data_IF_050994498536
#
_entry.id   IF_050994498536
#
_cell.length_a   1.000
_cell.length_b   1.000
_cell.length_c   1.000
_cell.angle_alpha   90.00
_cell.angle_beta   90.00
_cell.angle_gamma   90.00
#
_symmetry.space_group_name_H-M   'P 1'
#
loop_
_entity.id
_entity.type
_entity.pdbx_description
1 polymer ?
#
# COMPACT_ATOMS: atom_id res chain seq x y z
N UNK A 1 -2.38 -21.83 -19.37
CA UNK A 1 -1.25 -21.87 -18.13
C UNK A 1 -1.71 -20.83 -17.10
N UNK A 2 -2.32 -21.53 -16.23
CA UNK A 2 -2.45 -20.79 -14.80
C UNK A 2 -1.96 -19.59 -14.53
N UNK A 3 -2.11 -18.27 -14.46
CA UNK A 3 -1.07 -17.10 -14.24
C UNK A 3 -1.18 -17.22 -12.91
N UNK A 4 0.61 -17.86 -11.73
CA UNK A 4 0.27 -17.22 -10.50
C UNK A 4 0.05 -16.35 -9.95
N UNK A 5 -0.86 -16.56 -8.30
CA UNK A 5 -1.58 -16.07 -7.75
C UNK A 5 -0.62 -14.53 -7.48
N UNK A 6 -1.14 -13.25 -7.46
CA UNK A 6 -0.88 -11.48 -7.06
C UNK A 6 0.08 -12.46 -5.39
N UNK A 7 -0.68 -12.74 -4.42
CA UNK A 7 0.18 -12.92 -3.33
C UNK A 7 -0.46 -14.37 -2.81
N UNK A 8 1.00 -15.27 -2.50
CA UNK A 8 0.64 -16.43 -1.65
C UNK A 8 1.60 -16.55 -0.68
N UNK A 9 1.11 -16.63 0.54
CA UNK A 9 1.09 -16.81 2.27
C UNK A 9 1.30 -18.40 2.13
N UNK A 10 2.49 -18.86 2.18
CA UNK A 10 2.34 -20.20 3.44
C UNK A 10 2.29 -20.19 4.90
N UNK A 11 1.58 -20.07 6.05
CA UNK A 11 2.41 -20.41 7.58
C UNK A 11 3.20 -19.44 7.32
N UNK A 12 2.89 -18.07 7.39
CA UNK A 12 3.53 -16.93 7.38
C UNK A 12 3.17 -16.58 8.98
N UNK A 13 4.28 -16.30 9.94
CA UNK A 13 4.62 -15.90 10.88
C UNK A 13 5.37 -14.93 11.11
N UNK A 14 5.00 -13.70 12.29
CA UNK A 14 5.77 -12.43 12.56
C UNK A 14 5.96 -12.30 14.13
N UNK A 15 6.86 -12.57 14.03
CA UNK A 15 6.98 -12.12 16.13
C UNK A 15 8.34 -10.44 16.55
N UNK A 16 7.75 -9.84 17.39
CA UNK A 16 8.44 -8.81 18.04
C UNK A 16 9.30 -9.24 19.21
N UNK A 17 9.65 -9.47 19.60
CA UNK A 17 10.50 -9.76 20.68
C UNK A 17 9.61 -11.45 21.28
N UNK A 18 8.97 -10.98 22.40
CA UNK A 18 8.07 -12.20 22.40
C UNK A 18 6.01 -12.32 22.42
N UNK A 19 6.09 -10.94 21.18
CA UNK A 19 4.70 -11.05 20.73
C UNK A 19 4.61 -11.60 19.59
N UNK A 20 3.42 -12.58 19.34
CA UNK A 20 3.40 -12.93 17.80
C UNK A 20 2.65 -11.32 16.91
N UNK A 21 2.76 -11.03 15.95
CA UNK A 21 1.98 -10.33 15.59
C UNK A 21 1.45 -10.59 14.41
N UNK A 22 1.95 -11.83 13.64
CA UNK A 22 1.31 -12.97 12.61
C UNK A 22 1.67 -14.23 13.10
N UNK A 23 0.49 -15.02 12.96
CA UNK A 23 0.24 -16.38 13.25
C UNK A 23 -0.13 -17.39 12.22
N UNK A 24 1.11 -18.50 11.61
CA UNK A 24 0.58 -19.02 10.52
C UNK A 24 -0.44 -18.95 9.67
N UNK A 25 0.11 -17.69 9.65
CA UNK A 25 -1.45 -17.20 8.25
C UNK A 25 -1.25 -17.64 7.20
N UNK A 26 -2.21 -18.27 6.69
CA UNK A 26 -2.09 -18.40 4.68
C UNK A 26 -2.86 -17.75 3.84
N UNK A 27 -2.55 -17.45 2.88
CA UNK A 27 -3.32 -16.51 2.07
C UNK A 27 -2.84 -16.56 0.70
N UNK A 28 -4.01 -16.66 0.02
CA UNK A 28 -4.00 -17.03 -1.82
C UNK A 28 -4.90 -15.89 -2.24
N UNK A 29 -4.17 -14.93 -2.84
CA UNK A 29 -4.82 -13.84 -3.74
C UNK A 29 -4.70 -13.79 -5.16
N UNK A 30 -5.85 -13.97 -5.86
CA UNK A 30 -5.56 -14.16 -7.55
C UNK A 30 -4.92 -12.16 -7.98
N UNK A 31 -4.36 -12.50 -9.23
CA UNK A 31 -4.35 -10.99 -9.62
C UNK A 31 -5.45 -10.22 -9.75
N UNK A 32 -5.22 -8.70 -10.04
CA UNK A 32 -6.20 -7.95 -10.09
C UNK A 32 -7.73 -7.95 -8.53
N UNK A 33 -7.30 -8.96 -7.75
CA UNK A 33 -8.39 -9.04 -6.87
C UNK A 33 -8.15 -7.76 -5.63
N UNK A 34 -8.97 -7.63 -5.06
CA UNK A 34 -8.86 -6.25 -3.95
C UNK A 34 -9.41 -7.34 -2.56
N UNK A 35 -8.61 -7.43 -2.03
CA UNK A 35 -8.85 -8.09 -0.53
C UNK A 35 -8.97 -6.58 0.43
N UNK A 36 -10.56 -6.14 1.07
CA UNK A 36 -10.11 -5.91 2.68
C UNK A 36 -9.50 -6.52 3.72
N UNK A 37 -8.85 -6.12 4.19
CA UNK A 37 -8.05 -6.53 5.58
C UNK A 37 -8.66 -6.12 6.78
N UNK A 38 -9.21 -6.55 7.36
CA UNK A 38 -10.27 -6.34 8.53
C UNK A 38 -9.59 -6.77 9.80
N UNK A 39 -10.10 -6.08 11.19
CA UNK A 39 -9.34 -6.33 12.58
C UNK A 39 -9.62 -5.06 13.25
N UNK A 40 -9.59 -5.47 14.92
CA UNK A 40 -9.02 -4.23 15.63
C UNK A 40 -7.98 -3.71 15.60
N UNK A 41 -7.53 -2.37 16.18
CA UNK A 41 -5.95 -2.45 16.31
C UNK A 41 -5.31 -3.22 17.28
N UNK A 42 -3.82 -3.76 16.64
CA UNK A 42 -3.25 -4.83 17.08
C UNK A 42 -3.34 -5.65 16.40
N UNK A 43 -4.27 -6.27 15.86
CA UNK A 43 -4.58 -7.46 15.31
C UNK A 43 -3.83 -8.08 14.30
N UNK A 44 -2.73 -6.90 13.42
CA UNK A 44 -1.56 -7.46 12.86
C UNK A 44 -1.68 -7.13 11.27
N UNK A 45 -2.85 -6.39 10.89
CA UNK A 45 -2.94 -5.65 9.57
C UNK A 45 -1.99 -5.02 9.04
N UNK A 46 -0.75 -3.84 9.49
CA UNK A 46 -0.08 -3.15 9.47
C UNK A 46 1.14 -4.47 9.12
N UNK A 47 1.48 -5.25 10.18
CA UNK A 47 2.52 -5.78 10.57
C UNK A 47 2.29 -6.80 8.78
N UNK A 48 1.29 -7.74 8.51
CA UNK A 48 1.14 -8.01 7.16
C UNK A 48 1.50 -7.47 6.07
N UNK A 49 0.66 -6.32 5.74
CA UNK A 49 1.22 -5.04 4.73
C UNK A 49 2.80 -4.88 4.60
N UNK A 50 3.35 -4.60 6.12
CA UNK A 50 5.32 -4.65 5.81
C UNK A 50 5.52 -5.59 5.38
N UNK A 51 5.01 -7.19 6.00
CA UNK A 51 5.79 -8.51 5.17
C UNK A 51 5.32 -8.50 3.51
N UNK A 52 4.13 -7.76 3.18
CA UNK A 52 3.91 -7.89 1.74
C UNK A 52 4.80 -6.97 1.22
N UNK A 53 5.11 -5.78 1.49
CA UNK A 53 6.48 -5.15 1.17
C UNK A 53 7.22 -5.11 0.77
N UNK A 54 7.91 -6.54 1.25
CA UNK A 54 9.22 -7.16 2.24
C UNK A 54 10.14 -6.17 2.82
N UNK A 55 8.81 -4.93 3.53
CA UNK A 55 9.64 -3.76 4.52
C UNK A 55 9.91 -4.55 6.41
N UNK A 56 9.57 -5.95 6.48
CA UNK A 56 9.83 -6.53 7.53
C UNK A 56 10.04 -7.62 6.95
N UNK A 57 10.71 -8.83 7.33
CA UNK A 57 10.89 -10.38 7.33
C UNK A 57 10.34 -11.09 7.94
N UNK A 58 9.27 -12.26 7.36
CA UNK A 58 8.63 -13.10 8.53
C UNK A 58 9.55 -13.87 9.51
N UNK A 59 9.46 -13.99 10.49
CA UNK A 59 9.92 -15.22 11.43
C UNK A 59 10.34 -16.53 10.94
N UNK A 60 8.67 -17.41 10.02
CA UNK A 60 8.53 -18.09 9.60
C UNK A 60 8.08 -18.06 8.72
N UNK A 61 7.44 -19.30 7.73
CA UNK A 61 6.72 -19.29 6.73
C UNK A 61 7.01 -18.53 5.26
N UNK A 62 6.09 -18.98 4.17
CA UNK A 62 7.18 -18.44 3.04
C UNK A 62 5.84 -17.35 2.39
N UNK A 63 6.45 -16.24 1.54
CA UNK A 63 5.43 -14.97 1.10
C UNK A 63 6.02 -15.30 -0.04
N UNK A 64 5.21 -15.12 -1.33
CA UNK A 64 5.29 -14.97 -2.86
C UNK A 64 4.46 -14.12 -3.15
N UNK A 65 4.92 -13.10 -4.23
CA UNK A 65 4.63 -11.81 -4.58
C UNK A 65 4.55 -11.89 -6.18
N UNK A 66 3.79 -12.43 -6.84
CA UNK A 66 3.39 -12.42 -8.04
C UNK A 66 4.63 -13.76 -8.94
N UNK A 67 4.67 -14.41 -7.85
CA UNK A 67 5.41 -15.76 -8.10
C UNK A 67 7.06 -15.68 -7.83
N UNK A 68 7.36 -14.09 -7.16
CA UNK A 68 8.83 -13.94 -6.68
C UNK A 68 9.07 -14.58 -5.74
N UNK A 69 9.79 -15.03 -4.68
CA UNK A 69 9.47 -15.47 -3.25
C UNK A 69 10.15 -13.88 -2.71
N UNK A 70 9.69 -13.52 -1.58
CA UNK A 70 9.83 -12.11 -1.04
C UNK A 70 10.94 -12.36 -0.15
N UNK A 71 11.89 -13.57 0.09
CA UNK A 71 13.11 -14.02 0.71
C UNK A 71 14.38 -13.85 0.21
N UNK A 72 14.48 -14.22 -1.36
CA UNK A 72 14.54 -14.50 -2.66
C UNK A 72 15.26 -13.66 -3.29
N UNK A 73 13.89 -12.82 -3.67
CA UNK A 73 14.34 -11.31 -4.57
C UNK A 73 13.38 -10.46 -4.23
N UNK A 74 13.69 -9.67 -3.05
CA UNK A 74 12.86 -8.67 -2.34
C UNK A 74 12.76 -7.75 -3.11
N UNK A 75 14.06 -6.97 -4.15
CA UNK A 75 14.64 -6.02 -4.86
C UNK A 75 13.29 -5.98 -6.01
N UNK A 76 12.87 -7.58 -7.28
CA UNK A 76 12.37 -7.28 -7.66
C UNK A 76 11.07 -7.07 -7.16
N UNK A 77 10.52 -8.03 -5.60
CA UNK A 77 9.21 -7.69 -5.73
C UNK A 77 9.13 -6.26 -4.94
N UNK A 78 10.15 -5.45 -4.81
CA UNK A 78 9.71 -3.79 -4.28
C UNK A 78 9.78 -3.17 -5.43
N UNK A 79 9.83 -3.44 -6.39
CA UNK A 79 10.03 -2.79 -7.98
C UNK A 79 7.99 -2.78 -8.24
N UNK A 80 7.66 -4.44 -8.05
CA UNK A 80 5.96 -4.38 -8.29
C UNK A 80 5.27 -3.91 -6.95
N UNK A 81 5.59 -3.98 -5.77
CA UNK A 81 4.70 -3.60 -4.59
C UNK A 81 4.76 -2.07 -4.60
N UNK A 82 3.29 -1.37 -4.18
CA UNK A 82 3.68 0.25 -3.08
C UNK A 82 3.09 -0.11 -2.29
N UNK A 83 3.77 0.16 -0.95
CA UNK A 83 2.77 0.65 0.33
C UNK A 83 2.46 1.96 0.34
N UNK A 84 1.27 2.32 0.98
CA UNK A 84 1.19 3.58 1.51
C UNK A 84 0.93 2.91 2.97
N UNK A 85 1.84 3.45 3.89
CA UNK A 85 1.26 3.35 5.34
C UNK A 85 1.14 4.60 6.04
N UNK A 86 1.47 4.69 7.29
CA UNK A 86 1.51 6.11 8.36
C UNK A 86 2.92 6.69 8.12
N UNK A 87 4.15 5.90 8.02
CA UNK A 87 4.88 6.64 7.59
C UNK A 87 4.95 7.33 6.17
N UNK A 88 5.35 8.58 5.25
CA UNK A 88 4.51 8.86 4.66
C UNK A 88 6.29 8.93 3.72
N UNK A 89 7.16 8.31 4.18
CA UNK A 89 8.55 8.27 3.42
C UNK A 89 9.04 9.08 2.44
N UNK A 90 8.63 10.75 2.67
CA UNK A 90 8.98 11.70 2.15
C UNK A 90 10.32 12.67 2.72
N UNK A 91 10.88 13.39 1.53
CA UNK A 91 12.08 13.81 2.02
C UNK A 91 11.64 15.62 2.71
N UNK A 92 11.71 15.81 3.89
CA UNK A 92 10.52 16.77 4.65
C UNK A 92 11.13 18.22 3.97
N UNK A 93 12.34 18.37 3.63
CA UNK A 93 13.44 19.71 3.18
C UNK A 93 13.36 19.80 2.03
N UNK A 94 12.51 18.65 0.95
CA UNK A 94 12.23 19.17 -0.80
C UNK A 94 10.49 19.61 -0.43
N UNK A 95 10.14 20.32 -1.71
CA UNK A 95 8.95 20.46 -1.97
C UNK A 95 8.60 19.04 -2.26
N UNK A 96 6.85 19.20 -2.22
CA UNK A 96 6.15 17.75 -3.39
C UNK A 96 6.61 17.79 -4.49
N UNK A 97 6.45 18.63 -5.25
CA UNK A 97 7.29 18.62 -6.70
C UNK A 97 8.53 17.63 -6.48
N UNK A 98 9.48 18.53 -5.69
CA UNK A 98 10.87 17.75 -5.86
C UNK A 98 10.96 16.06 -5.46
N UNK A 99 10.13 15.89 -4.46
CA UNK A 99 9.73 14.64 -3.85
C UNK A 99 9.15 13.46 -5.08
N UNK A 100 8.21 14.12 -5.79
CA UNK A 100 8.18 13.27 -6.91
C UNK A 100 8.89 13.32 -8.34
N UNK A 101 9.57 14.67 -8.66
CA UNK A 101 11.04 14.27 -9.00
C UNK A 101 11.80 12.80 -8.62
N UNK A 102 12.19 13.32 -7.74
CA UNK A 102 12.96 12.24 -7.29
C UNK A 102 12.95 10.75 -7.72
N UNK A 103 11.30 10.64 -6.93
CA UNK A 103 10.87 9.35 -7.07
C UNK A 103 10.72 8.77 -8.95
N UNK A 104 10.54 9.92 -9.81
CA UNK A 104 10.20 9.29 -10.83
C UNK A 104 11.76 9.15 -11.60
N UNK A 105 12.96 9.61 -10.75
CA UNK A 105 14.29 9.34 -11.54
C UNK A 105 14.58 7.77 -11.32
N UNK A 106 14.47 7.89 -10.21
CA UNK A 106 14.42 6.13 -9.28
C UNK A 106 13.74 4.78 -9.89
N UNK A 107 12.29 5.49 -10.17
CA UNK A 107 11.36 4.54 -11.26
C UNK A 107 12.14 4.49 -12.64
N UNK A 108 12.79 4.96 -13.25
CA UNK A 108 13.67 5.44 -14.54
C UNK A 108 12.71 6.25 -15.39
N UNK A 109 11.41 7.14 -14.97
CA UNK A 109 10.48 7.83 -15.79
C UNK A 109 11.21 9.27 -15.73
N UNK A 110 10.39 9.84 -16.92
CA UNK A 110 10.59 11.73 -17.02
C UNK A 110 10.29 12.30 -15.44
N UNK A 111 10.91 12.97 -15.10
CA UNK A 111 10.82 14.31 -13.92
C UNK A 111 9.65 15.14 -14.41
N UNK A 112 8.89 15.40 -15.87
CA UNK A 112 8.06 15.79 -16.21
C UNK A 112 6.48 15.61 -15.59
N UNK A 113 6.07 13.92 -15.41
CA UNK A 113 4.96 13.44 -14.74
C UNK A 113 4.82 13.75 -13.75
N UNK A 114 6.05 14.37 -12.23
CA UNK A 114 5.77 14.52 -11.33
C UNK A 114 4.41 15.76 -11.12
N UNK A 115 4.61 16.37 -11.75
CA UNK A 115 3.54 18.08 -12.18
C UNK A 115 2.16 17.32 -12.09
N UNK A 116 2.03 16.78 -12.83
CA UNK A 116 0.32 16.07 -13.12
C UNK A 116 0.22 14.98 -12.28
N UNK A 117 1.35 14.01 -11.54
CA UNK A 117 0.70 13.59 -10.60
C UNK A 117 0.60 14.14 -9.26
N UNK A 118 0.88 15.31 -9.07
CA UNK A 118 0.72 16.23 -7.57
C UNK A 118 -0.60 16.84 -7.58
N UNK A 119 -0.31 17.41 -9.12
CA UNK A 119 -2.24 18.23 -9.49
C UNK A 119 -3.51 16.68 -9.35
N UNK A 120 -3.40 15.71 -9.85
CA UNK A 120 -4.04 14.70 -10.05
C UNK A 120 -4.91 14.51 -8.32
N UNK A 121 -3.86 14.68 -7.44
CA UNK A 121 -4.30 14.88 -5.88
C UNK A 121 -4.70 16.02 -5.36
N UNK A 122 -4.83 17.23 -5.86
CA UNK A 122 -5.14 18.30 -5.39
C UNK A 122 -3.82 19.07 -4.82
N UNK A 123 -2.93 18.72 -5.55
CA UNK A 123 -1.51 19.69 -4.82
C UNK A 123 -1.12 20.28 -5.84
N UNK A 124 -0.73 21.61 -5.78
CA UNK A 124 0.16 22.21 -6.25
C UNK A 124 1.33 22.43 -6.90
N UNK A 125 1.41 21.98 -8.12
CA UNK A 125 2.94 21.91 -8.68
C UNK A 125 4.21 23.60 -8.57
N UNK A 126 3.30 24.39 -8.34
CA UNK A 126 3.90 25.85 -8.22
C UNK A 126 4.46 25.97 -6.66
N UNK A 127 3.26 25.06 -5.57
CA UNK A 127 4.12 25.06 -4.25
C UNK A 127 5.40 24.48 -4.23
N UNK A 128 6.21 25.56 -3.61
CA UNK A 128 7.78 25.49 -3.46
C UNK A 128 8.46 25.09 -2.15
N UNK A 129 6.77 25.24 -0.93
CA UNK A 129 7.00 24.52 -0.04
C UNK A 129 7.44 24.07 0.87
N UNK A 130 8.81 23.54 1.27
CA UNK A 130 9.50 22.02 2.37
C UNK A 130 8.25 21.39 2.37
N UNK A 131 8.34 20.19 2.78
CA UNK A 131 7.22 19.23 2.82
C UNK A 131 6.61 19.17 3.94
N UNK A 132 7.70 19.45 4.91
CA UNK A 132 7.58 19.76 6.76
C UNK A 132 6.60 20.80 6.83
N UNK A 133 5.88 21.91 6.33
CA UNK A 133 4.94 22.91 6.30
C UNK A 133 3.58 22.18 5.93
N UNK A 134 3.83 21.30 5.34
CA UNK A 134 2.58 20.88 4.90
C UNK A 134 1.46 20.19 5.74
N UNK A 135 0.23 19.98 5.59
CA UNK A 135 -0.80 19.80 7.14
C UNK A 135 -0.67 18.01 6.49
N UNK A 136 -1.67 17.35 7.54
CA UNK A 136 -1.50 16.33 7.91
C UNK A 136 -2.27 15.75 6.67
N UNK A 137 -2.92 16.42 5.95
CA UNK A 137 -3.61 15.82 4.77
C UNK A 137 -3.25 16.37 3.32
N UNK A 138 -2.28 17.40 3.29
CA UNK A 138 -1.43 17.47 2.09
C UNK A 138 0.38 16.01 2.19
N UNK A 139 0.16 15.88 3.15
CA UNK A 139 1.17 15.20 3.34
C UNK A 139 0.88 13.57 2.68
N UNK A 140 -0.47 13.70 3.04
CA UNK A 140 -1.47 11.86 2.83
C UNK A 140 -1.59 12.29 1.31
N UNK A 141 -1.86 13.44 0.60
CA UNK A 141 -1.99 13.57 -0.49
C UNK A 141 -0.47 13.53 -1.53
N UNK A 142 0.42 14.03 -0.89
CA UNK A 142 2.02 13.74 -1.66
C UNK A 142 2.07 12.25 -1.44
N UNK A 143 1.56 11.51 -0.28
CA UNK A 143 2.15 9.71 -0.63
C UNK A 143 1.44 9.34 -1.25
N UNK A 144 -0.13 9.46 -1.21
CA UNK A 144 -0.69 9.31 -2.47
C UNK A 144 -0.03 8.78 -4.29
N UNK A 145 0.26 10.88 -4.15
CA UNK A 145 0.81 10.69 -5.67
C UNK A 145 1.58 10.03 -5.74
N UNK A 146 2.86 10.12 -4.59
CA UNK A 146 3.91 8.98 -4.87
C UNK A 146 3.30 7.41 -5.33
N UNK A 147 2.30 6.92 -4.61
CA UNK A 147 2.17 5.25 -4.66
C UNK A 147 1.17 5.65 -6.21
N UNK A 148 0.62 5.87 -6.98
CA UNK A 148 0.16 6.44 -7.88
C UNK A 148 1.16 7.21 -8.99
N UNK A 149 2.28 7.40 -8.83
CA UNK A 149 3.12 7.80 -9.44
C UNK A 149 4.13 6.27 -9.92
N UNK A 150 3.96 5.70 -9.09
CA UNK A 150 4.79 4.14 -8.95
C UNK A 150 3.74 2.97 -10.20
N UNK A 151 2.50 3.24 -9.90
CA UNK A 151 1.85 2.68 -11.40
C UNK A 151 2.12 0.86 -10.61
N UNK A 152 1.92 0.73 -9.13
CA UNK A 152 2.57 -0.96 -8.49
C UNK A 152 1.67 -1.93 -9.50
N UNK A 153 2.29 -3.07 -9.33
CA UNK A 153 1.38 -4.31 -9.68
C UNK A 153 0.02 -5.16 -8.79
N UNK A 154 1.02 -4.40 -7.68
CA UNK A 154 0.36 -4.55 -6.10
C UNK A 154 0.26 -3.31 -5.46
N UNK A 155 -0.97 -3.04 -4.95
CA UNK A 155 -0.79 -1.80 -4.15
C UNK A 155 -1.20 -2.18 -2.77
N UNK A 156 -0.89 -1.97 -1.52
CA UNK A 156 -1.16 -2.28 -0.01
C UNK A 156 -1.62 -0.87 0.43
N UNK A 157 -2.58 -0.53 1.06
CA UNK A 157 -2.73 0.39 1.61
C UNK A 157 -3.42 0.91 2.94
N UNK A 158 -2.48 0.91 4.01
CA UNK A 158 -2.48 0.96 5.54
C UNK A 158 -3.43 2.55 5.86
N UNK A 159 -4.53 2.36 5.89
CA UNK A 159 -5.83 3.22 6.62
C UNK A 159 -5.75 4.43 5.26
N UNK A 160 -5.72 4.08 4.69
CA UNK A 160 -5.27 5.53 3.37
C UNK A 160 -6.70 6.81 3.42
N UNK A 161 -7.76 6.22 4.26
CA UNK A 161 -8.80 7.38 3.96
C UNK A 161 -8.40 8.44 5.29
N UNK A 162 -7.47 8.26 6.44
CA UNK A 162 -7.41 8.88 7.77
C UNK A 162 -6.57 10.63 7.15
N UNK A 163 -6.99 11.07 7.66
CA UNK A 163 -6.59 12.76 7.38
C UNK A 163 -7.23 13.26 5.95
N UNK A 164 -8.07 12.48 5.16
CA UNK A 164 -8.54 13.02 4.06
C UNK A 164 -10.28 14.05 4.47
N UNK A 165 -10.44 14.50 4.12
CA UNK A 165 -11.50 15.44 3.80
C UNK A 165 -12.98 14.80 2.71
N UNK A 166 -13.75 14.92 3.16
CA UNK A 166 -14.77 13.95 2.02
C UNK A 166 -14.66 14.20 1.02
N UNK A 167 -14.05 15.25 -0.04
CA UNK A 167 -13.60 15.50 -1.16
C UNK A 167 -12.50 14.74 -1.76
N UNK A 168 -11.26 14.96 -0.67
CA UNK A 168 -9.91 13.87 -0.70
C UNK A 168 -10.53 12.30 -0.48
N UNK A 169 -11.48 11.97 0.08
CA UNK A 169 -11.77 10.32 0.28
C UNK A 169 -12.70 10.11 -1.11
N UNK A 170 -13.29 10.84 -1.72
CA UNK A 170 -13.95 10.62 -2.91
C UNK A 170 -12.97 10.27 -4.46
N UNK A 171 -12.03 11.47 -4.34
CA UNK A 171 -10.70 11.53 -5.15
C UNK A 171 -9.89 10.71 -4.78
N UNK A 172 -9.85 10.16 -3.59
CA UNK A 172 -9.13 8.23 -3.64
C UNK A 172 -9.63 7.37 -4.00
N UNK A 173 -10.99 7.16 -3.61
CA UNK A 173 -12.14 5.61 -4.21
C UNK A 173 -11.94 5.89 -5.62
N UNK A 174 -11.97 7.47 -6.07
CA UNK A 174 -12.06 7.18 -7.98
C UNK A 174 -10.74 6.71 -8.36
N UNK A 175 -9.10 6.67 -7.95
CA UNK A 175 -7.88 6.65 -7.75
C UNK A 175 -7.64 5.22 -7.93
N UNK A 176 -8.00 4.67 -6.65
CA UNK A 176 -8.61 3.40 -6.48
C UNK A 176 -9.01 2.16 -7.64
N UNK A 177 -10.19 2.79 -7.78
CA UNK A 177 -11.22 2.33 -8.94
C UNK A 177 -10.01 2.20 -9.85
N UNK A 178 -9.26 3.22 -10.50
CA UNK A 178 -9.18 3.16 -11.82
C UNK A 178 -7.51 2.13 -11.34
N UNK A 179 -6.62 2.43 -10.56
CA UNK A 179 -5.94 0.49 -10.41
C UNK A 179 -6.55 -0.01 -10.57
N UNK A 180 -7.53 -0.56 -9.74
CA UNK A 180 -8.28 -2.21 -10.25
C UNK A 180 -8.47 -2.34 -11.24
N UNK A 181 -9.16 -1.01 -12.03
CA UNK A 181 -9.64 -1.15 -13.75
C UNK A 181 -8.27 -1.63 -14.61
N UNK A 182 -6.97 -1.07 -13.97
CA UNK A 182 -5.92 -1.61 -14.65
C UNK A 182 -5.33 -2.75 -14.48
N UNK A 183 -6.05 -3.26 -13.65
CA UNK A 183 -5.41 -4.85 -13.33
C UNK A 183 -4.02 -5.11 -11.59
N UNK A 184 -4.47 -3.75 -11.26
CA UNK A 184 -3.54 -3.43 -9.91
C UNK A 184 -4.50 -4.56 -8.98
N UNK A 185 -3.71 -5.60 -8.17
CA UNK A 185 -4.55 -5.87 -7.23
C UNK A 185 -4.59 -5.16 -6.11
N UNK A 186 -5.04 -5.39 -4.94
CA UNK A 186 -5.13 -4.29 -4.20
C UNK A 186 -5.12 -5.05 -2.67
N UNK A 187 -4.54 -4.61 -1.86
CA UNK A 187 -4.89 -4.69 -0.31
C UNK A 187 -5.28 -4.02 0.23
N UNK A 188 -6.24 -3.44 1.00
CA UNK A 188 -6.76 -2.27 1.57
C UNK A 188 -7.24 -3.00 3.08
N UNK A 189 -6.55 -1.85 4.34
CA UNK A 189 -6.55 -1.86 5.61
C UNK A 189 -7.05 -0.96 6.03
N UNK A 190 -8.23 -0.93 6.41
CA UNK A 190 -8.88 0.30 6.82
C UNK A 190 -10.22 -0.05 7.70
N UNK A 191 -10.40 0.66 8.70
CA UNK A 191 -12.14 0.53 9.88
C UNK A 191 -12.49 1.17 9.32
N UNK A 192 -12.87 2.13 8.04
CA UNK A 192 -13.89 2.75 7.37
C UNK A 192 -14.25 1.57 6.41
N UNK A 193 -15.28 0.76 7.26
CA UNK A 193 -15.36 -0.57 6.79
C UNK A 193 -16.48 -0.80 5.91
N UNK A 194 -17.22 0.66 5.22
CA UNK A 194 -18.33 1.20 3.92
C UNK A 194 -17.35 1.18 2.83
N UNK A 195 -16.40 2.12 2.89
CA UNK A 195 -15.90 2.22 1.75
C UNK A 195 -14.80 1.39 1.52
N UNK A 196 -14.45 0.57 2.48
CA UNK A 196 -13.90 -0.76 2.17
C UNK A 196 -14.45 -2.16 1.25
N UNK A 197 -16.02 -1.93 2.04
CA UNK A 197 -16.32 -2.82 0.75
C UNK A 197 -16.94 -2.68 -0.69
N UNK A 198 -17.29 -1.40 -0.57
CA UNK A 198 -17.08 -0.69 -2.32
C UNK A 198 -16.01 -0.91 -2.97
N UNK A 199 -15.05 -0.86 -2.50
CA UNK A 199 -13.72 -1.24 -3.11
C UNK A 199 -13.39 -2.26 -3.28
N UNK A 200 -13.63 -2.88 -2.48
CA UNK A 200 -12.95 -4.79 -2.19
C UNK A 200 -13.72 -5.89 -2.47
N UNK A 201 -13.55 -6.49 -3.25
CA UNK A 201 -14.00 -7.97 -3.69
C UNK A 201 -13.88 -9.29 -2.75
N UNK A 202 -12.97 -9.39 -1.89
CA UNK A 202 -12.41 -10.59 -0.86
C UNK A 202 -12.27 -9.67 0.40
N UNK A 203 -12.43 -10.78 1.28
CA UNK A 203 -12.26 -9.84 2.78
C UNK A 203 -11.35 -11.19 3.76
N UNK A 204 -10.31 -10.32 4.76
CA UNK A 204 -9.68 -11.69 5.68
C UNK A 204 -9.97 -10.50 6.79
N UNK A 205 -10.69 -11.28 7.94
CA UNK A 205 -10.22 -10.64 9.04
C UNK A 205 -9.37 -11.21 9.91
N UNK A 206 -8.18 -10.65 10.72
CA UNK A 206 -7.18 -10.38 11.65
C UNK A 206 -7.89 -10.37 12.90
N UNK A 207 -7.69 -11.41 13.70
CA UNK A 207 -7.83 -11.43 15.43
C UNK A 207 -6.41 -12.37 15.76
N UNK A 208 -5.98 -11.53 16.23
CA UNK A 208 -4.21 -11.57 17.14
C UNK A 208 -3.53 -12.60 16.32
N UNK A 209 -2.86 -11.36 15.37
CA UNK A 209 -2.48 -12.26 14.25
C UNK A 209 -2.68 -13.67 13.31
N UNK A 210 -4.39 -13.89 13.63
CA UNK A 210 -4.78 -15.36 12.97
C UNK A 210 -5.75 -14.83 12.07
N UNK A 211 -6.12 -15.32 10.58
CA UNK A 211 -6.97 -15.07 9.99
C UNK A 211 -7.86 -15.95 10.69
N UNK A 212 -9.08 -15.39 10.26
CA UNK A 212 -11.00 -16.12 11.06
C UNK A 212 -11.73 -15.98 10.09
N UNK A 213 -12.34 -17.32 9.55
CA UNK A 213 -13.45 -16.96 8.39
C UNK A 213 -14.14 -16.57 8.78
N UNK A 214 -14.45 -15.45 7.78
CA UNK A 214 -15.86 -14.58 7.91
C UNK A 214 -17.07 -15.33 7.50
#
# INVERSE_FOLDING_TARGET
>A
MELAPALQLHEVSKRYGAQWALLRLTLKLRRGAALLLTGHNGSGKTTLLRVLATAVRPSSGKVEILGLDAAVDPEKVRTQVGLLSHANFVYEDLSGLENLRVLARLLGASPSVAGEALERLGLSQKDDRPVRTYSAGMRRRLALARLFLKQPAVALLDEPFVELDPTGVSELEARIRELRAAGTTLVLATHHIEQGLQLCTDRLHLEQGRSIAA
#
